data_IF_162446247139
#
_entry.id   IF_162446247139
#
_cell.length_a   1.000
_cell.length_b   1.000
_cell.length_c   1.000
_cell.angle_alpha   90.00
_cell.angle_beta   90.00
_cell.angle_gamma   90.00
#
_symmetry.space_group_name_H-M   'P 1'
#
loop_
_entity.id
_entity.type
_entity.pdbx_description
1 polymer ?
#
# COMPACT_ATOMS: atom_id res chain seq x y z
N UNK A 1 33.08 34.06 15.99
CA UNK A 1 32.09 32.71 16.11
C UNK A 1 30.37 33.01 15.09
N UNK A 2 30.76 31.48 14.93
CA UNK A 2 29.48 30.96 13.27
C UNK A 2 30.51 31.15 12.59
N UNK A 3 30.58 29.44 12.18
CA UNK A 3 29.81 28.30 12.59
C UNK A 3 30.35 27.34 11.81
N UNK A 4 31.00 26.22 11.91
CA UNK A 4 31.76 25.02 11.54
C UNK A 4 30.67 24.45 10.35
N UNK A 5 31.00 24.72 9.22
CA UNK A 5 30.21 24.66 7.97
C UNK A 5 30.60 22.87 7.33
N UNK A 6 31.35 22.15 8.27
CA UNK A 6 32.24 20.32 7.96
C UNK A 6 30.92 19.36 8.37
N UNK A 7 29.42 19.60 7.80
CA UNK A 7 28.32 19.22 8.27
C UNK A 7 27.27 19.13 6.96
N UNK A 8 27.54 19.04 5.56
CA UNK A 8 26.62 19.16 5.00
C UNK A 8 26.95 18.74 3.91
N UNK A 9 27.96 18.11 3.40
CA UNK A 9 28.79 17.78 2.11
C UNK A 9 28.96 16.10 2.25
N UNK A 10 27.75 15.17 2.70
CA UNK A 10 27.93 13.69 2.39
C UNK A 10 26.10 13.61 1.48
N UNK A 11 26.54 13.18 0.36
CA UNK A 11 25.76 12.51 -0.69
C UNK A 11 24.89 12.87 -1.47
N UNK A 12 25.69 13.34 -2.77
CA UNK A 12 25.31 13.61 -3.78
C UNK A 12 26.44 13.14 -5.14
N UNK A 13 26.61 11.92 -4.81
CA UNK A 13 28.15 11.29 -5.85
C UNK A 13 26.96 11.11 -7.05
N UNK A 14 25.50 11.05 -7.38
CA UNK A 14 24.96 10.77 -8.11
C UNK A 14 23.72 11.71 -8.90
N UNK A 15 24.28 12.90 -8.92
CA UNK A 15 23.59 13.69 -9.07
C UNK A 15 23.99 13.90 -11.23
N UNK A 16 22.99 13.17 -11.91
CA UNK A 16 23.03 13.34 -13.68
C UNK A 16 23.16 14.64 -14.19
N UNK A 17 23.65 14.97 -15.19
CA UNK A 17 23.06 15.85 -16.50
C UNK A 17 21.49 16.13 -16.45
N UNK A 18 20.75 15.31 -16.73
CA UNK A 18 19.43 15.85 -16.42
C UNK A 18 18.77 15.95 -14.77
N UNK A 19 19.36 15.63 -14.12
CA UNK A 19 19.16 16.93 -12.58
C UNK A 19 19.84 17.96 -12.25
N UNK A 20 20.92 18.36 -12.95
CA UNK A 20 21.25 19.90 -13.39
C UNK A 20 20.56 20.33 -14.42
N UNK A 21 20.27 19.85 -15.67
CA UNK A 21 18.87 20.59 -16.33
C UNK A 21 17.83 20.90 -15.29
N UNK A 22 17.02 20.12 -15.11
CA UNK A 22 16.13 20.22 -13.97
C UNK A 22 15.80 21.26 -13.26
N UNK A 23 16.87 21.09 -12.41
CA UNK A 23 17.29 22.33 -11.60
C UNK A 23 17.16 23.92 -12.16
N UNK A 24 18.30 23.47 -13.62
CA UNK A 24 18.33 25.39 -14.22
C UNK A 24 17.01 25.64 -14.36
N UNK A 25 16.23 24.56 -14.86
CA UNK A 25 15.07 24.64 -15.69
C UNK A 25 14.21 25.82 -14.51
N UNK A 26 14.11 24.87 -13.60
CA UNK A 26 13.26 25.29 -12.20
C UNK A 26 13.49 26.62 -11.67
N UNK A 27 14.84 26.88 -11.74
CA UNK A 27 15.48 28.55 -11.11
C UNK A 27 15.16 29.46 -12.04
N UNK A 28 15.16 29.48 -13.51
CA UNK A 28 14.30 30.51 -14.37
C UNK A 28 12.72 30.31 -14.23
N UNK A 29 12.10 29.79 -13.59
CA UNK A 29 10.33 29.80 -13.36
C UNK A 29 10.22 30.99 -12.76
N UNK A 30 9.59 32.00 -12.76
CA UNK A 30 8.59 32.19 -11.62
C UNK A 30 8.59 31.55 -10.45
N UNK A 31 8.34 32.31 -9.07
CA UNK A 31 7.81 32.20 -7.72
C UNK A 31 6.43 31.64 -7.88
N UNK A 32 6.00 31.69 -9.20
CA UNK A 32 4.23 31.03 -8.91
C UNK A 32 4.65 30.18 -9.69
N UNK A 33 4.80 29.92 -11.04
CA UNK A 33 5.03 28.83 -11.63
C UNK A 33 5.84 27.96 -10.95
N UNK A 34 6.94 28.50 -9.89
CA UNK A 34 7.91 27.13 -8.68
C UNK A 34 6.85 26.41 -7.93
N UNK A 35 6.06 26.67 -7.78
CA UNK A 35 4.81 26.63 -6.80
C UNK A 35 4.14 25.86 -7.62
N UNK A 36 3.32 26.10 -8.18
CA UNK A 36 2.86 25.35 -9.61
C UNK A 36 3.30 24.02 -9.53
N UNK A 37 4.56 23.79 -10.19
CA UNK A 37 5.12 22.60 -10.55
C UNK A 37 5.69 21.94 -9.31
N UNK A 38 5.86 22.07 -8.21
CA UNK A 38 5.55 21.32 -7.24
C UNK A 38 4.31 21.02 -6.14
N UNK A 39 3.32 21.82 -6.21
CA UNK A 39 2.26 21.45 -6.08
C UNK A 39 1.55 19.89 -7.38
N UNK A 40 1.88 20.13 -8.81
CA UNK A 40 1.74 18.96 -9.66
C UNK A 40 3.10 17.78 -9.58
N UNK A 41 4.26 17.89 -9.07
CA UNK A 41 4.72 17.03 -8.49
C UNK A 41 4.37 16.27 -7.28
N UNK A 42 4.02 16.80 -6.70
CA UNK A 42 3.15 15.80 -5.12
C UNK A 42 1.76 15.22 -5.61
N UNK A 43 0.63 16.08 -6.67
CA UNK A 43 -0.24 15.45 -6.96
C UNK A 43 0.24 14.29 -7.63
N UNK A 44 1.33 13.74 -8.78
CA UNK A 44 1.79 12.52 -9.77
C UNK A 44 2.36 11.79 -8.57
N UNK A 45 3.05 12.32 -7.82
CA UNK A 45 3.92 11.37 -6.49
C UNK A 45 2.88 10.77 -5.57
N UNK A 46 1.30 11.54 -5.15
CA UNK A 46 0.55 10.33 -4.73
C UNK A 46 -0.47 9.82 -5.35
N UNK A 47 -0.55 10.19 -6.75
CA UNK A 47 -0.97 9.38 -7.91
C UNK A 47 0.16 7.48 -8.03
N UNK A 48 1.21 8.10 -8.14
CA UNK A 48 1.69 6.81 -7.95
C UNK A 48 2.23 5.91 -7.05
N UNK A 49 2.20 6.82 -5.40
CA UNK A 49 2.05 6.19 -4.30
C UNK A 49 1.00 5.29 -4.12
N UNK A 50 -0.16 5.43 -4.49
CA UNK A 50 -1.44 4.89 -4.11
C UNK A 50 -1.75 3.59 -5.60
N UNK A 51 -1.04 3.30 -6.52
CA UNK A 51 -1.03 2.53 -7.28
C UNK A 51 0.16 1.25 -6.71
N UNK A 52 1.22 1.93 -6.54
CA UNK A 52 2.19 1.14 -5.84
C UNK A 52 2.13 0.43 -4.96
N UNK A 53 1.17 0.80 -3.83
CA UNK A 53 0.66 0.50 -2.48
C UNK A 53 -0.60 -0.86 -2.93
N UNK A 54 -1.68 -0.40 -4.40
CA UNK A 54 -1.93 -1.53 -4.46
C UNK A 54 -1.44 -2.39 -5.35
N UNK A 55 -0.58 -2.40 -6.30
CA UNK A 55 0.24 -3.44 -6.72
C UNK A 55 0.85 -4.45 -5.96
N UNK A 56 1.48 -3.69 -4.18
CA UNK A 56 2.48 -4.19 -3.39
C UNK A 56 1.82 -5.14 -2.97
N UNK A 57 0.25 -4.69 -2.22
CA UNK A 57 -0.59 -5.94 -1.72
C UNK A 57 -1.40 -6.57 -2.23
N UNK A 58 -2.21 -6.19 -3.35
CA UNK A 58 -3.29 -6.94 -4.19
C UNK A 58 -2.77 -7.70 -5.33
N UNK A 59 -1.37 -7.45 -5.88
CA UNK A 59 -0.95 -8.12 -6.76
C UNK A 59 0.20 -9.02 -6.20
N UNK A 60 0.16 -8.98 -4.72
CA UNK A 60 1.51 -10.36 -4.14
C UNK A 60 0.82 -11.29 -4.39
N UNK A 61 1.73 -12.62 -5.11
CA UNK A 61 1.54 -13.68 -5.07
C UNK A 61 1.31 -14.48 -3.98
N UNK A 62 1.98 -14.03 -2.77
CA UNK A 62 2.36 -14.68 -1.85
C UNK A 62 0.84 -14.39 -0.72
N UNK A 63 0.14 -13.41 -0.82
CA UNK A 63 -0.97 -12.72 -0.42
C UNK A 63 -2.01 -14.25 -0.59
N UNK A 64 -1.90 -14.13 -1.97
CA UNK A 64 -2.83 -14.59 -2.77
C UNK A 64 -2.95 -16.32 -2.78
N UNK A 65 -1.35 -16.69 -2.45
CA UNK A 65 -1.47 -17.85 -2.09
C UNK A 65 -1.71 -18.29 -0.45
N UNK A 66 -1.73 -17.72 0.67
CA UNK A 66 -2.25 -17.52 1.60
C UNK A 66 -3.88 -17.37 1.90
N UNK A 67 -4.42 -16.93 0.71
CA UNK A 67 -5.60 -16.35 0.68
C UNK A 67 -6.44 -17.65 -0.07
N UNK A 68 -5.72 -18.43 -0.97
CA UNK A 68 -6.23 -19.64 -1.34
C UNK A 68 -5.89 -20.81 -0.33
N UNK A 69 -5.07 -20.42 0.70
CA UNK A 69 -4.98 -21.88 1.83
C UNK A 69 -5.74 -21.24 2.66
N UNK A 70 -5.99 -20.71 3.08
CA UNK A 70 -7.04 -19.85 4.00
C UNK A 70 -9.11 -20.24 3.50
N UNK A 71 -8.82 -20.16 2.36
CA UNK A 71 -10.58 -20.91 1.61
C UNK A 71 -10.68 -22.50 1.87
N UNK A 72 -9.32 -23.17 1.44
CA UNK A 72 -8.51 -24.50 1.77
C UNK A 72 -9.53 -24.88 2.95
N UNK A 73 -8.69 -24.37 3.79
CA UNK A 73 -9.47 -24.94 5.20
C UNK A 73 -10.73 -24.51 5.93
N UNK A 74 -11.87 -23.90 5.28
CA UNK A 74 -12.94 -23.05 5.64
C UNK A 74 -13.80 -23.95 5.21
N UNK A 75 -13.47 -24.98 3.53
CA UNK A 75 -14.12 -25.46 3.03
C UNK A 75 -14.14 -27.07 3.52
N UNK A 76 -13.50 -27.81 4.48
CA UNK A 76 -13.29 -28.82 5.24
C UNK A 76 -15.02 -28.52 6.19
N UNK A 77 -15.16 -29.94 6.65
CA UNK A 77 -16.46 -30.52 6.89
C UNK A 77 -15.80 -29.93 8.68
N UNK A 78 -14.66 -30.39 8.91
CA UNK A 78 -14.00 -29.77 10.42
C UNK A 78 -13.07 -28.74 10.13
N UNK A 79 -13.40 -27.92 10.97
CA UNK A 79 -12.20 -26.78 10.86
C UNK A 79 -11.68 -26.79 12.11
N UNK A 80 -10.66 -26.89 11.68
CA UNK A 80 -9.50 -26.21 12.73
C UNK A 80 -9.25 -24.52 12.87
N UNK A 81 -10.02 -23.80 14.07
CA UNK A 81 -9.91 -22.81 14.66
C UNK A 81 -8.49 -22.33 14.48
N UNK A 82 -7.72 -23.58 15.10
CA UNK A 82 -6.29 -22.58 15.60
C UNK A 82 -5.33 -22.54 13.98
N UNK A 83 -5.86 -23.34 12.95
CA UNK A 83 -5.10 -23.09 12.32
C UNK A 83 -5.81 -22.35 10.78
N UNK A 84 -7.04 -21.86 11.00
CA UNK A 84 -7.68 -20.83 10.15
C UNK A 84 -6.94 -18.98 11.54
N UNK A 85 -6.52 -19.41 12.33
CA UNK A 85 -6.41 -18.23 13.09
C UNK A 85 -4.96 -17.68 12.74
N UNK A 86 -3.75 -18.62 12.61
CA UNK A 86 -2.48 -18.93 12.30
C UNK A 86 -2.65 -18.22 10.77
N UNK A 87 -3.49 -18.70 9.89
CA UNK A 87 -3.73 -18.18 8.64
C UNK A 87 -3.41 -16.83 8.20
N UNK A 88 -4.84 -16.64 9.36
CA UNK A 88 -5.33 -15.18 8.98
C UNK A 88 -4.44 -14.24 9.68
N UNK A 89 -3.34 -14.30 10.65
CA UNK A 89 -2.32 -13.67 11.04
C UNK A 89 -1.65 -13.49 10.14
N UNK A 90 -0.80 -14.79 9.47
CA UNK A 90 0.42 -14.46 8.09
C UNK A 90 -0.29 -13.54 7.22
N UNK A 91 -1.71 -13.64 6.86
CA UNK A 91 -2.21 -12.72 5.95
C UNK A 91 -1.81 -11.54 6.65
N UNK A 92 -2.41 -11.10 7.65
CA UNK A 92 -2.20 -9.48 8.44
C UNK A 92 -0.74 -9.03 8.33
N UNK A 93 -0.01 -10.13 9.16
CA UNK A 93 1.49 -9.67 8.86
C UNK A 93 2.51 -9.45 7.60
N UNK A 94 1.68 -9.79 6.69
CA UNK A 94 2.45 -9.92 5.67
C UNK A 94 1.55 -8.50 4.77
N UNK A 95 0.37 -7.99 4.82
CA UNK A 95 -0.43 -7.21 4.11
C UNK A 95 0.41 -5.75 4.68
N UNK A 96 0.47 -6.00 6.44
CA UNK A 96 0.95 -4.48 6.84
C UNK A 96 2.01 -4.32 6.76
N UNK A 97 3.20 -5.15 6.33
CA UNK A 97 4.36 -5.45 6.60
C UNK A 97 4.98 -4.59 4.72
N UNK A 98 4.00 -5.05 4.17
CA UNK A 98 4.08 -4.73 1.95
C UNK A 98 3.45 -3.43 2.39
N UNK A 99 2.27 -2.71 2.83
CA UNK A 99 1.86 -1.45 3.06
C UNK A 99 2.63 -0.71 3.39
N UNK A 100 3.11 -0.67 4.82
CA UNK A 100 4.31 0.13 5.41
C UNK A 100 5.40 0.58 4.85
N UNK A 101 5.50 -0.55 4.27
CA UNK A 101 6.97 -0.68 3.37
C UNK A 101 7.05 0.15 2.08
N UNK A 102 6.20 0.22 1.63
CA UNK A 102 5.70 0.98 0.85
C UNK A 102 5.29 2.79 0.66
N UNK A 103 4.30 2.56 2.16
CA UNK A 103 3.69 4.58 2.97
C UNK A 103 5.45 4.34 2.92
N UNK A 104 6.27 4.42 4.06
CA UNK A 104 7.47 4.68 4.52
C UNK A 104 8.18 5.76 3.13
N UNK A 105 8.39 4.82 1.93
CA UNK A 105 8.83 5.18 1.29
C UNK A 105 8.92 6.67 0.51
N UNK A 106 7.43 7.11 0.40
CA UNK A 106 6.43 8.12 0.23
C UNK A 106 6.36 9.09 0.99
N UNK A 107 5.88 8.54 2.41
CA UNK A 107 5.61 9.68 3.26
C UNK A 107 7.00 10.79 3.84
N UNK A 108 8.25 10.11 3.71
CA UNK A 108 9.33 10.57 3.84
C UNK A 108 9.56 11.92 2.82
N UNK A 109 8.27 12.17 1.85
CA UNK A 109 8.34 13.02 0.33
C UNK A 109 7.79 13.64 0.18
N UNK A 110 6.72 13.61 1.14
CA UNK A 110 4.89 14.16 0.94
C UNK A 110 4.48 13.97 2.01
N UNK A 111 4.83 15.58 2.98
CA UNK A 111 3.99 15.98 4.16
C UNK A 111 2.32 15.66 3.76
N UNK A 112 2.02 15.40 5.05
CA UNK A 112 0.70 14.88 5.62
C UNK A 112 0.66 13.92 4.33
N UNK A 113 1.01 12.68 4.03
CA UNK A 113 0.25 11.35 2.85
C UNK A 113 -0.86 11.01 3.78
N UNK A 114 -1.99 11.67 3.43
CA UNK A 114 -3.01 10.70 3.90
C UNK A 114 -2.80 9.12 3.82
N UNK A 115 -2.98 8.58 4.87
CA UNK A 115 -2.99 7.35 5.41
C UNK A 115 -3.89 6.43 5.05
N UNK A 116 -5.08 7.43 4.72
CA UNK A 116 -6.61 6.79 4.41
C UNK A 116 -6.72 5.92 3.52
N UNK A 117 -5.98 5.57 2.98
CA UNK A 117 -6.11 4.62 1.87
C UNK A 117 -6.97 3.83 2.41
N UNK A 118 -7.56 3.09 0.72
CA UNK A 118 -8.68 2.39 0.42
C UNK A 118 -8.08 1.17 0.61
N UNK A 119 -6.81 0.91 0.63
CA UNK A 119 -5.52 -0.41 0.88
C UNK A 119 -5.74 -0.77 2.70
N UNK A 120 -5.25 0.34 3.49
CA UNK A 120 -5.54 0.47 4.67
C UNK A 120 -6.92 0.12 5.17
N UNK A 121 -7.62 0.55 5.31
CA UNK A 121 -9.29 0.87 5.51
C UNK A 121 -10.04 -0.55 4.89
N UNK A 122 -9.57 -1.19 3.79
CA UNK A 122 -9.87 -2.63 3.66
C UNK A 122 -9.14 -3.49 4.43
N UNK A 123 -8.07 -3.42 4.62
CA UNK A 123 -7.50 -4.32 5.82
C UNK A 123 -7.90 -4.23 6.85
N UNK A 124 -7.92 -3.21 7.52
CA UNK A 124 -8.66 -2.63 8.75
C UNK A 124 -9.80 -3.60 8.90
N UNK A 125 -11.10 -3.21 8.39
CA UNK A 125 -12.37 -3.41 8.54
C UNK A 125 -12.22 -5.17 8.17
N UNK A 126 -11.90 -5.42 7.58
CA UNK A 126 -11.64 -6.86 7.01
C UNK A 126 -11.15 -7.63 8.12
N UNK A 127 -9.40 -7.57 8.73
CA UNK A 127 -9.18 -8.29 9.75
C UNK A 127 -9.62 -7.91 10.81
N UNK A 128 -10.21 -6.66 11.19
CA UNK A 128 -11.55 -6.73 12.44
C UNK A 128 -12.49 -7.60 12.46
N UNK A 129 -13.41 -7.74 11.27
CA UNK A 129 -14.22 -8.45 10.84
C UNK A 129 -13.67 -10.24 11.32
N UNK A 130 -12.71 -10.89 10.64
CA UNK A 130 -12.02 -11.92 10.79
C UNK A 130 -12.06 -12.03 12.06
N UNK A 131 -10.97 -11.37 13.01
CA UNK A 131 -10.90 -11.41 14.50
C UNK A 131 -11.93 -11.57 15.17
N UNK A 132 -12.95 -11.10 14.84
CA UNK A 132 -14.37 -11.05 15.60
C UNK A 132 -15.20 -12.58 15.38
N UNK A 133 -15.09 -12.72 13.78
CA UNK A 133 -15.75 -14.17 13.89
C UNK A 133 -15.02 -15.14 14.44
N UNK A 134 -13.71 -15.38 14.38
CA UNK A 134 -12.88 -16.26 15.28
C UNK A 134 -13.15 -16.11 16.36
N UNK A 135 -13.16 -14.89 17.14
CA UNK A 135 -13.34 -15.03 18.73
C UNK A 135 -14.90 -15.76 19.04
N UNK A 136 -15.50 -15.10 18.12
CA UNK A 136 -16.96 -15.70 18.50
C UNK A 136 -17.09 -17.56 18.21
N UNK A 137 -16.14 -18.11 17.63
CA UNK A 137 -16.16 -19.37 17.66
C UNK A 137 -17.60 -19.95 16.99
N UNK A 138 -18.09 -19.00 16.12
CA UNK A 138 -19.29 -19.50 15.17
C UNK A 138 -19.01 -19.95 13.66
N UNK A 139 -18.71 -21.37 13.70
CA UNK A 139 -18.04 -21.69 12.37
C UNK A 139 -18.71 -21.15 11.43
N UNK A 140 -19.92 -20.59 11.13
CA UNK A 140 -21.17 -20.10 9.74
C UNK A 140 -20.02 -19.13 9.49
N UNK A 141 -20.24 -18.24 10.73
CA UNK A 141 -19.59 -16.43 10.65
C UNK A 141 -18.07 -16.63 10.09
N UNK A 142 -17.57 -17.43 10.50
CA UNK A 142 -16.20 -17.96 10.02
C UNK A 142 -15.85 -17.70 8.70
N UNK A 143 -16.76 -18.97 7.93
CA UNK A 143 -17.01 -19.36 6.92
C UNK A 143 -17.22 -18.13 5.81
N UNK A 144 -18.82 -17.42 6.09
CA UNK A 144 -18.76 -16.30 5.71
C UNK A 144 -17.52 -14.69 5.39
N UNK A 145 -17.20 -14.50 6.50
CA UNK A 145 -16.26 -13.48 6.67
C UNK A 145 -15.15 -13.60 5.86
N UNK A 146 -14.77 -14.89 5.82
CA UNK A 146 -13.13 -15.89 5.05
C UNK A 146 -13.48 -15.01 3.30
N UNK A 147 -14.87 -15.62 3.13
CA UNK A 147 -15.61 -15.23 2.08
C UNK A 147 -15.49 -14.18 1.92
N UNK A 148 -16.06 -13.45 2.54
CA UNK A 148 -16.48 -11.68 1.78
C UNK A 148 -14.95 -10.97 1.73
N UNK A 149 -14.47 -11.33 2.81
CA UNK A 149 -12.58 -10.53 2.62
C UNK A 149 -11.79 -11.18 1.45
N UNK A 150 -12.01 -12.17 0.90
CA UNK A 150 -11.43 -12.90 -0.24
C UNK A 150 -12.20 -12.09 -1.48
N UNK A 151 -13.36 -12.18 -1.60
CA UNK A 151 -13.90 -11.72 -2.54
C UNK A 151 -13.74 -10.07 -2.79
N UNK A 152 -13.63 -9.15 -1.76
CA UNK A 152 -13.45 -7.45 -1.49
C UNK A 152 -12.08 -7.85 -1.86
N UNK A 153 -11.18 -8.58 -1.76
CA UNK A 153 -9.61 -8.32 -1.94
C UNK A 153 -9.62 -8.63 -3.39
N UNK A 154 -10.42 -10.03 -3.90
CA UNK A 154 -10.40 -10.01 -5.89
C UNK A 154 -11.17 -9.01 -6.29
N UNK A 155 -11.79 -8.16 -5.72
CA UNK A 155 -12.74 -6.91 -6.48
C UNK A 155 -11.54 -5.60 -6.74
N UNK A 156 -10.86 -5.47 -5.33
CA UNK A 156 -9.58 -4.49 -5.05
C UNK A 156 -8.40 -5.00 -6.51
N UNK A 157 -8.33 -6.54 -6.54
CA UNK A 157 -7.07 -6.89 -7.16
C UNK A 157 -7.48 -6.70 -8.39
N UNK A 158 -8.58 -6.37 -8.99
CA UNK A 158 -9.11 -6.31 -10.98
C UNK A 158 -9.30 -4.81 -10.63
N UNK A 159 -8.89 -4.18 -10.14
CA UNK A 159 -9.35 -2.84 -10.39
C UNK A 159 -8.41 -2.07 -11.07
N UNK A 160 -7.08 -3.35 -11.35
CA UNK A 160 -6.74 -2.75 -12.69
C UNK A 160 -6.88 -2.44 -13.74
N UNK A 161 -7.76 -3.42 -14.08
CA UNK A 161 -8.36 -3.94 -15.67
C UNK A 161 -9.05 -2.98 -16.44
N UNK A 162 -9.88 -2.32 -15.56
CA UNK A 162 -10.88 -1.30 -15.85
C UNK A 162 -10.21 -0.19 -16.20
N UNK A 163 -9.07 0.20 -15.36
CA UNK A 163 -8.16 1.50 -16.45
C UNK A 163 -7.05 0.84 -17.77
N UNK A 164 -7.48 0.16 -18.29
CA UNK A 164 -7.10 -0.17 -19.49
C UNK A 164 -8.01 0.28 -20.90
N UNK A 165 -9.14 0.27 -20.14
CA UNK A 165 -10.34 0.10 -21.21
C UNK A 165 -10.75 1.88 -21.82
N UNK A 166 -9.82 2.99 -21.35
CA UNK A 166 -10.18 4.73 -21.71
C UNK A 166 -8.96 4.81 -21.67
N UNK A 167 -8.36 4.53 -22.87
CA UNK A 167 -7.42 5.31 -24.33
C UNK A 167 -6.88 4.37 -25.23
N UNK A 168 -8.33 4.92 -26.14
CA UNK A 168 -8.32 5.94 -27.49
C UNK A 168 -9.41 6.55 -27.78
#
# INVERSE_FOLDING_TARGET
MLGNTKGVFLLYTDICLNDIEILNNYKKLTPAAQRELLEYMRYLLCKQYKRDVMVAVFHNKLINNLLHSLLRLIERDEIDLSQVTRRVMQIKELYYGLFEKVHNNYAELIEDLDSNEAVKEFGRNGFSNLEQAIRSSQINRIKMEVIEFYQGFESLARHREARKIVAV
#
